data_IF_443682429753
#
_entry.id   IF_443682429753
#
_cell.length_a   1.000
_cell.length_b   1.000
_cell.length_c   1.000
_cell.angle_alpha   90.00
_cell.angle_beta   90.00
_cell.angle_gamma   90.00
#
_symmetry.space_group_name_H-M   'P 1'
#
loop_
_entity.id
_entity.type
_entity.pdbx_description
1 polymer ?
#
# COMPACT_ATOMS: atom_id res chain seq x y z
N UNK A 1 13.25 6.23 7.06
CA UNK A 1 12.14 6.81 6.67
C UNK A 1 11.86 5.70 5.98
N UNK A 2 10.26 5.18 5.81
CA UNK A 2 9.75 3.94 5.26
C UNK A 2 9.67 3.94 3.80
N UNK A 3 10.23 2.54 3.36
CA UNK A 3 9.99 2.28 1.73
C UNK A 3 9.00 2.88 0.96
N UNK A 4 7.37 2.71 1.71
CA UNK A 4 6.56 3.41 0.99
C UNK A 4 7.01 4.77 0.65
N UNK A 5 7.08 5.51 1.29
CA UNK A 5 7.90 7.08 1.08
C UNK A 5 8.32 7.13 0.18
N UNK A 6 9.57 6.64 -0.23
CA UNK A 6 10.20 6.49 -1.28
C UNK A 6 9.89 6.43 -2.68
N UNK A 7 9.06 5.40 -2.67
CA UNK A 7 8.18 5.05 -3.82
C UNK A 7 6.69 6.06 -4.27
N UNK A 8 6.35 6.60 -3.36
CA UNK A 8 5.16 7.21 -3.35
C UNK A 8 6.00 9.03 -3.59
N UNK A 9 7.28 9.35 -3.37
CA UNK A 9 7.63 10.24 -4.11
C UNK A 9 7.80 9.98 -5.63
N UNK A 10 7.70 9.42 -6.39
CA UNK A 10 7.30 9.36 -7.88
C UNK A 10 6.50 9.51 -8.34
N UNK A 11 6.06 11.01 -9.36
CA UNK A 11 4.96 11.09 -9.35
C UNK A 11 3.83 10.36 -10.15
N UNK A 12 4.57 9.37 -11.07
CA UNK A 12 3.92 8.67 -11.56
C UNK A 12 3.46 7.10 -10.77
N UNK A 13 4.41 6.77 -9.88
CA UNK A 13 4.05 5.60 -9.01
C UNK A 13 2.59 5.87 -8.17
N UNK A 14 2.64 7.44 -7.72
CA UNK A 14 1.73 7.88 -7.60
C UNK A 14 0.49 8.02 -8.05
N UNK A 15 0.13 8.66 -9.02
CA UNK A 15 -0.67 8.37 -10.10
C UNK A 15 -1.02 6.98 -10.47
N UNK A 16 -0.45 6.23 -10.80
CA UNK A 16 -0.89 4.81 -10.46
C UNK A 16 -1.67 3.98 -9.43
N UNK A 17 -1.27 4.49 -8.39
CA UNK A 17 -1.78 4.17 -7.18
C UNK A 17 -2.93 4.45 -6.95
N UNK A 18 -3.45 6.39 -6.86
CA UNK A 18 -4.62 6.69 -7.28
C UNK A 18 -6.10 6.23 -7.86
N UNK A 19 -5.54 5.71 -9.55
CA UNK A 19 -6.05 5.13 -10.31
C UNK A 19 -6.88 3.65 -9.90
N UNK A 20 -6.06 3.14 -8.81
CA UNK A 20 -6.36 1.70 -8.09
C UNK A 20 -7.77 2.17 -7.35
N UNK A 21 -9.33 1.00 -8.24
CA UNK A 21 -10.14 1.46 -7.77
C UNK A 21 -10.58 -0.10 -6.82
N UNK A 22 -9.86 -1.14 -6.64
CA UNK A 22 -9.96 -2.16 -5.79
C UNK A 22 -8.51 -2.09 -5.06
N UNK A 23 -9.27 -2.99 -4.01
CA UNK A 23 -8.58 -3.45 -2.72
C UNK A 23 -7.03 -3.93 -3.48
N UNK A 24 -7.71 -5.09 -4.32
CA UNK A 24 -6.74 -5.99 -4.71
C UNK A 24 -5.38 -5.74 -5.91
N UNK A 25 -6.32 -4.56 -6.41
CA UNK A 25 -4.30 -3.62 -7.27
C UNK A 25 -3.97 -2.89 -6.43
N UNK A 26 -4.28 -2.19 -5.61
CA UNK A 26 -3.66 -1.65 -4.50
C UNK A 26 -2.26 -2.50 -3.62
N UNK A 27 -2.68 -3.61 -3.33
CA UNK A 27 -2.59 -4.50 -2.63
C UNK A 27 -1.34 -5.40 -3.38
N UNK A 28 -1.70 -5.61 -5.17
CA UNK A 28 -0.77 -5.93 -5.67
C UNK A 28 0.57 -4.77 -6.15
N UNK A 29 -0.14 -3.63 -6.36
CA UNK A 29 1.39 -2.64 -6.17
C UNK A 29 2.03 -2.89 -5.22
N UNK A 30 1.78 -2.91 -3.92
CA UNK A 30 2.31 -2.74 -2.73
C UNK A 30 3.48 -4.00 -2.71
N UNK A 31 2.74 -5.11 -3.00
CA UNK A 31 3.18 -6.45 -3.39
C UNK A 31 4.78 -6.00 -4.57
N UNK A 32 4.37 -6.08 -5.64
CA UNK A 32 5.63 -5.87 -6.40
C UNK A 32 6.33 -4.79 -6.57
N UNK A 33 6.48 -3.56 -5.43
CA UNK A 33 6.97 -2.47 -5.41
C UNK A 33 8.18 -2.56 -4.06
N UNK A 34 7.22 -3.20 -3.21
CA UNK A 34 8.21 -4.09 -2.18
C UNK A 34 8.71 -5.16 -2.02
N UNK A 35 10.19 -5.53 -1.60
CA UNK A 35 10.56 -6.54 -1.71
C UNK A 35 10.39 -7.13 -0.18
N UNK A 36 9.31 -7.63 -0.01
CA UNK A 36 8.50 -8.29 0.82
C UNK A 36 8.86 -10.15 0.82
N UNK A 37 9.55 -10.74 1.92
CA UNK A 37 9.10 -11.80 1.95
C UNK A 37 8.28 -12.74 2.22
N UNK A 38 7.69 -13.59 1.30
CA UNK A 38 6.83 -14.66 0.97
C UNK A 38 5.40 -14.42 2.52
N UNK A 39 6.68 -14.73 3.35
CA UNK A 39 5.68 -15.15 5.21
C UNK A 39 5.05 -13.73 5.69
N UNK A 40 5.72 -12.22 5.34
CA UNK A 40 5.58 -11.18 5.35
C UNK A 40 4.27 -10.77 4.71
N UNK A 41 4.12 -11.25 3.20
CA UNK A 41 3.04 -10.92 2.33
C UNK A 41 2.02 -12.30 3.08
N UNK A 42 1.84 -13.52 3.33
CA UNK A 42 0.84 -14.08 3.70
C UNK A 42 0.55 -13.52 5.15
N UNK A 43 1.70 -12.68 6.38
CA UNK A 43 0.75 -12.04 7.26
C UNK A 43 -0.08 -11.02 6.92
N UNK A 44 0.36 -10.33 6.18
CA UNK A 44 -0.18 -8.74 5.83
C UNK A 44 -1.55 -9.40 5.29
N UNK A 45 -1.43 -10.40 4.30
CA UNK A 45 -2.92 -11.54 3.25
C UNK A 45 -3.63 -11.78 4.61
N UNK A 46 -3.31 -12.75 5.27
CA UNK A 46 -4.28 -12.87 6.83
C UNK A 46 -4.64 -12.06 7.75
N UNK A 47 -3.93 -10.63 8.13
CA UNK A 47 -3.92 -9.99 9.15
C UNK A 47 -5.01 -9.36 8.40
N UNK A 48 -5.40 -9.16 7.03
CA UNK A 48 -6.38 -7.93 6.13
C UNK A 48 -7.25 -8.92 5.57
N UNK A 49 -7.72 -10.61 5.57
CA UNK A 49 -8.74 -11.19 6.18
C UNK A 49 -9.61 -11.33 6.74
N UNK A 50 -9.00 -11.33 8.34
CA UNK A 50 -9.63 -11.37 9.66
C UNK A 50 -9.59 -9.94 9.60
N UNK A 51 -9.32 -9.00 9.50
CA UNK A 51 -10.23 -7.74 10.26
C UNK A 51 -10.24 -6.70 9.00
N UNK A 52 -11.55 -6.31 8.53
CA UNK A 52 -11.95 -5.03 7.61
C UNK A 52 -11.20 -4.22 7.99
N UNK A 53 -11.09 -3.66 9.40
CA UNK A 53 -10.62 -2.18 9.82
C UNK A 53 -9.05 -1.98 9.52
N UNK A 54 -8.75 -3.11 9.54
CA UNK A 54 -7.23 -3.25 9.39
C UNK A 54 -6.63 -2.72 7.63
N UNK A 55 -7.50 -2.73 6.86
CA UNK A 55 -7.58 -2.63 5.50
C UNK A 55 -7.69 -0.80 5.19
N UNK A 56 -8.49 -0.17 6.16
CA UNK A 56 -9.14 0.87 6.16
C UNK A 56 -7.86 1.73 6.36
N UNK A 57 -6.96 1.00 7.31
CA UNK A 57 -5.67 1.90 8.80
C UNK A 57 -4.86 2.06 7.59
N UNK A 58 -4.42 0.97 6.99
CA UNK A 58 -3.52 0.49 5.48
C UNK A 58 -3.84 2.15 4.64
N UNK A 59 -5.12 2.14 3.85
CA UNK A 59 -5.55 2.70 2.69
C UNK A 59 -4.91 4.33 3.41
N UNK A 60 -5.95 3.94 4.87
CA UNK A 60 -5.82 5.75 5.26
C UNK A 60 -4.46 5.87 5.31
N UNK A 61 -3.41 5.11 5.96
CA UNK A 61 -2.04 5.09 5.91
C UNK A 61 -1.10 5.69 5.17
N UNK A 62 -1.38 4.88 3.74
CA UNK A 62 -0.53 5.55 2.47
C UNK A 62 -1.13 6.61 2.22
N UNK A 63 -2.42 6.43 1.77
CA UNK A 63 -3.42 8.22 1.51
C UNK A 63 -2.64 9.19 2.50
N UNK A 64 -2.80 9.40 3.96
CA UNK A 64 -1.80 10.39 4.47
C UNK A 64 -0.82 10.37 4.25
N UNK A 65 0.57 9.26 3.36
CA UNK A 65 1.46 9.92 3.29
C UNK A 65 1.27 10.20 1.87
N UNK A 66 0.73 10.16 0.99
CA UNK A 66 0.49 10.76 -0.16
C UNK A 66 0.42 12.42 -0.06
N UNK A 67 -0.82 12.21 0.67
CA UNK A 67 -1.07 13.82 1.32
C UNK A 67 -0.31 14.82 1.42
N UNK A 68 0.77 14.22 2.68
CA UNK A 68 1.82 14.85 2.98
C UNK A 68 3.32 14.90 1.94
N UNK A 69 2.85 14.59 0.96
CA UNK A 69 4.07 15.00 0.03
C UNK A 69 3.85 15.69 -0.90
N UNK A 70 2.45 16.38 -1.32
CA UNK A 70 1.90 17.28 -1.91
C UNK A 70 2.15 18.46 -1.01
#
# INVERSE_FOLDING_TARGET
MSKVRMIMESPTERTKYQEFTTFQEKLNFIKNHFIMNDMAVRLLERKYLLSSDKRDELIRTVEDIIDKID
#
